data_IF_873167687639
#
_entry.id   IF_873167687639
#
_cell.length_a   1.000
_cell.length_b   1.000
_cell.length_c   1.000
_cell.angle_alpha   90.00
_cell.angle_beta   90.00
_cell.angle_gamma   90.00
#
_symmetry.space_group_name_H-M   'P 1'
#
loop_
_entity.id
_entity.type
_entity.pdbx_description
1 polymer ?
#
# COMPACT_ATOMS: atom_id res chain seq x y z
N UNK A 1 33.99 -46.34 23.80
CA UNK A 1 33.88 -45.10 24.52
C UNK A 1 34.83 -43.79 23.22
N UNK A 2 35.46 -44.34 23.04
CA UNK A 2 36.45 -43.32 21.55
C UNK A 2 35.41 -43.18 20.07
N UNK A 3 34.66 -44.10 20.01
CA UNK A 3 33.99 -43.77 18.55
C UNK A 3 32.80 -43.00 18.70
N UNK A 4 31.86 -43.44 19.85
CA UNK A 4 30.69 -42.60 20.10
C UNK A 4 30.98 -41.18 20.71
N UNK A 5 32.29 -40.61 20.78
CA UNK A 5 32.63 -39.42 20.83
C UNK A 5 32.40 -38.23 19.47
N UNK A 6 32.71 -38.82 18.59
CA UNK A 6 33.45 -38.41 17.37
C UNK A 6 31.97 -38.41 16.56
N UNK A 7 30.75 -39.41 16.88
CA UNK A 7 29.57 -39.09 15.82
C UNK A 7 28.65 -38.41 17.38
N UNK A 8 28.64 -38.01 18.11
CA UNK A 8 28.25 -36.87 18.68
C UNK A 8 28.50 -34.90 18.09
N UNK A 9 29.69 -35.07 18.11
CA UNK A 9 30.68 -34.01 17.16
C UNK A 9 30.23 -33.28 16.31
N UNK A 10 29.39 -34.96 15.32
CA UNK A 10 29.31 -34.71 13.53
C UNK A 10 27.98 -34.21 14.09
N UNK A 11 27.03 -34.45 14.92
CA UNK A 11 25.66 -34.12 15.28
C UNK A 11 24.91 -33.08 15.19
N UNK A 12 25.99 -32.64 16.27
CA UNK A 12 25.73 -31.47 16.54
C UNK A 12 26.48 -30.15 15.61
N UNK A 13 27.13 -30.16 14.82
CA UNK A 13 28.05 -29.55 13.58
C UNK A 13 26.86 -29.47 12.69
N UNK A 14 26.36 -30.40 12.23
CA UNK A 14 25.32 -30.08 11.17
C UNK A 14 23.89 -29.95 11.30
N UNK A 15 23.79 -29.78 12.68
CA UNK A 15 22.19 -29.08 13.61
C UNK A 15 22.66 -27.11 13.81
N UNK A 16 23.96 -26.96 14.14
CA UNK A 16 24.79 -25.61 14.28
C UNK A 16 24.74 -24.85 12.26
N UNK A 17 24.82 -25.78 11.74
CA UNK A 17 25.17 -25.56 10.70
C UNK A 17 23.68 -25.20 9.55
N UNK A 18 22.59 -25.85 9.97
CA UNK A 18 21.20 -25.78 9.32
C UNK A 18 20.43 -24.42 10.44
N UNK A 19 20.76 -24.80 11.67
CA UNK A 19 20.20 -22.96 12.19
C UNK A 19 20.86 -22.03 11.43
N UNK A 20 21.85 -21.91 11.00
CA UNK A 20 22.70 -20.89 10.69
C UNK A 20 22.02 -20.55 9.50
N UNK A 21 21.66 -21.39 8.71
CA UNK A 21 21.35 -21.18 6.87
C UNK A 21 19.86 -20.48 7.20
N UNK A 22 18.87 -21.12 7.97
CA UNK A 22 17.44 -20.79 8.62
C UNK A 22 17.48 -19.23 9.03
N UNK A 23 18.25 -19.07 9.80
CA UNK A 23 18.70 -17.30 10.54
C UNK A 23 19.14 -16.32 9.17
N UNK A 24 19.92 -16.82 8.27
CA UNK A 24 20.39 -15.74 7.47
C UNK A 24 19.53 -15.70 6.24
N UNK A 25 18.62 -16.96 6.06
CA UNK A 25 17.30 -16.74 5.06
C UNK A 25 16.72 -15.64 5.68
N UNK A 26 15.97 -15.62 6.55
CA UNK A 26 15.18 -14.77 7.31
C UNK A 26 15.51 -13.27 7.62
N UNK A 27 16.68 -13.26 7.35
CA UNK A 27 17.20 -11.98 6.99
C UNK A 27 17.20 -11.10 5.78
N UNK A 28 17.45 -12.43 4.92
CA UNK A 28 17.43 -11.62 3.37
C UNK A 28 16.15 -11.65 2.57
N UNK A 29 15.02 -12.37 3.21
CA UNK A 29 13.58 -11.73 2.66
C UNK A 29 12.78 -11.04 3.14
N UNK A 30 13.65 -10.20 4.44
CA UNK A 30 12.75 -9.06 5.52
C UNK A 30 11.86 -7.88 4.60
N UNK A 31 12.54 -7.86 3.84
CA UNK A 31 11.93 -6.26 3.13
C UNK A 31 11.20 -6.06 1.74
N UNK A 32 10.60 -7.28 0.75
CA UNK A 32 9.75 -6.97 0.06
C UNK A 32 8.72 -5.78 0.44
N UNK A 33 9.54 -4.48 0.14
CA UNK A 33 8.51 -3.66 0.49
C UNK A 33 7.83 -3.47 -1.02
N UNK A 34 6.43 -3.52 -0.49
CA UNK A 34 5.20 -3.13 -1.74
C UNK A 34 6.01 -1.75 -2.98
N UNK A 35 5.97 -2.31 -4.18
CA UNK A 35 6.86 -0.94 -4.63
C UNK A 35 5.60 -0.47 -5.58
N UNK A 36 4.99 0.27 -4.95
CA UNK A 36 3.88 1.38 -5.46
C UNK A 36 4.58 1.85 -6.93
N UNK A 37 3.42 1.76 -7.90
CA UNK A 37 3.57 2.34 -9.17
C UNK A 37 4.22 3.44 -9.17
N UNK A 38 4.78 4.40 -10.01
CA UNK A 38 5.57 5.63 -10.06
C UNK A 38 4.61 6.02 -11.14
N UNK A 39 4.57 7.21 -11.29
CA UNK A 39 3.57 8.11 -11.85
C UNK A 39 2.57 7.97 -12.61
N UNK A 40 1.42 7.11 -12.01
CA UNK A 40 0.47 6.57 -11.69
C UNK A 40 -0.57 6.48 -10.70
N UNK A 41 -1.85 6.88 -10.97
CA UNK A 41 -3.01 7.04 -10.41
C UNK A 41 -3.36 5.47 -9.20
N UNK A 42 -3.58 5.07 -8.57
CA UNK A 42 -3.77 3.67 -7.71
C UNK A 42 -4.68 4.19 -6.44
N UNK A 43 -5.67 2.95 -5.95
CA UNK A 43 -5.90 2.99 -5.43
C UNK A 43 -5.66 2.09 -4.54
N UNK A 44 -5.62 2.30 -2.97
CA UNK A 44 -5.02 1.48 -2.00
C UNK A 44 -6.19 1.02 -0.32
N UNK A 45 -6.51 0.45 0.23
CA UNK A 45 -7.11 0.27 1.37
C UNK A 45 -6.27 0.17 2.70
N UNK A 46 -6.43 1.61 3.33
CA UNK A 46 -5.54 1.66 4.23
C UNK A 46 -5.28 0.66 5.48
N UNK A 47 -6.32 0.40 5.69
CA UNK A 47 -6.56 -0.96 6.92
C UNK A 47 -5.75 -2.34 6.18
N UNK A 48 -5.58 -2.19 4.76
CA UNK A 48 -4.97 -3.60 4.02
C UNK A 48 -4.32 -3.09 3.15
N UNK A 49 -2.99 -2.49 3.10
CA UNK A 49 -2.06 -2.18 2.48
C UNK A 49 -1.61 -3.00 1.67
N UNK A 50 -2.08 -4.36 1.23
CA UNK A 50 -1.59 -5.86 0.35
C UNK A 50 -0.96 -5.23 -0.73
N UNK A 51 -1.67 -4.37 -1.11
CA UNK A 51 -2.21 -4.38 -2.87
C UNK A 51 -2.56 -3.08 -3.35
N UNK A 52 -2.36 -2.70 -4.72
CA UNK A 52 -2.88 -1.42 -5.16
C UNK A 52 -3.67 -1.75 -6.45
N UNK A 53 -4.25 -0.59 -6.82
CA UNK A 53 -5.49 -1.52 -7.97
C UNK A 53 -5.16 0.33 -9.05
N UNK A 54 -4.87 0.23 -9.58
CA UNK A 54 -4.59 1.41 -11.08
C UNK A 54 -6.30 1.90 -10.98
N UNK A 55 -5.78 3.60 -11.27
CA UNK A 55 -7.32 4.27 -11.56
C UNK A 55 -7.07 4.28 -12.92
N UNK A 56 -8.40 4.26 -13.24
CA UNK A 56 -8.57 4.08 -14.80
C UNK A 56 -9.66 5.49 -15.03
N UNK A 57 -9.03 6.47 -16.44
CA UNK A 57 -10.07 7.64 -16.23
C UNK A 57 -11.96 6.94 -17.24
N UNK A 58 -11.37 6.03 -17.71
CA UNK A 58 -13.00 5.59 -18.12
C UNK A 58 -13.90 4.69 -17.26
N UNK A 59 -13.01 5.05 -16.06
CA UNK A 59 -13.95 3.94 -15.11
C UNK A 59 -13.24 4.17 -13.99
N UNK A 60 -13.81 5.89 -13.37
CA UNK A 60 -13.37 6.36 -11.96
C UNK A 60 -13.00 5.87 -10.77
N UNK A 61 -14.34 4.77 -10.28
CA UNK A 61 -14.28 4.42 -9.03
C UNK A 61 -14.25 3.09 -9.56
N UNK A 62 -14.00 1.90 -10.51
CA UNK A 62 -13.74 0.36 -10.79
C UNK A 62 -12.82 -0.19 -9.63
N UNK A 63 -11.16 0.71 -10.09
CA UNK A 63 -10.06 -0.09 -9.24
C UNK A 63 -10.62 0.18 -7.80
N UNK A 64 -11.12 1.53 -7.37
CA UNK A 64 -11.72 1.08 -5.85
C UNK A 64 -12.73 0.08 -5.17
N UNK A 65 -13.31 -0.46 -6.15
CA UNK A 65 -14.66 -1.39 -6.35
C UNK A 65 -13.74 -2.82 -5.79
N UNK A 66 -12.38 -2.94 -6.81
CA UNK A 66 -11.61 -3.87 -7.05
C UNK A 66 -10.79 -4.11 -5.77
N UNK A 67 -10.15 -3.00 -5.64
CA UNK A 67 -9.32 -2.68 -4.17
C UNK A 67 -10.40 -3.36 -2.73
N UNK A 68 -11.40 -2.76 -2.87
CA UNK A 68 -12.23 -2.98 -1.28
C UNK A 68 -12.92 -4.47 -1.72
N UNK A 69 -12.82 -5.05 -2.91
CA UNK A 69 -13.73 -6.51 -3.23
C UNK A 69 -12.12 -7.36 -2.57
N UNK A 70 -11.17 -6.83 -2.74
CA UNK A 70 -9.68 -7.98 -2.71
C UNK A 70 -9.84 -7.39 -1.33
N UNK A 71 -9.82 -6.80 -0.22
CA UNK A 71 -9.71 -6.50 0.88
C UNK A 71 -10.99 -7.27 1.96
N UNK A 72 -12.23 -7.45 0.87
CA UNK A 72 -13.06 -8.24 1.49
C UNK A 72 -13.02 -9.71 1.64
N UNK A 73 -11.71 -10.35 0.89
CA UNK A 73 -11.49 -11.80 0.71
C UNK A 73 -10.35 -12.69 1.15
N UNK A 74 -9.27 -11.11 1.71
CA UNK A 74 -8.22 -11.68 2.43
C UNK A 74 -8.26 -11.65 4.03
N UNK A 75 -9.06 -11.11 4.25
CA UNK A 75 -9.51 -10.88 5.91
C UNK A 75 -9.48 -9.65 6.72
N UNK A 76 -10.20 -9.00 7.82
CA UNK A 76 -10.85 -9.93 8.38
C UNK A 76 -12.44 -10.76 8.17
N UNK A 77 -12.64 -10.15 6.96
CA UNK A 77 -13.77 -10.72 6.10
C UNK A 77 -13.59 -11.91 5.24
N UNK A 78 -14.19 -13.09 5.32
CA UNK A 78 -15.05 -13.86 4.63
C UNK A 78 -15.73 -13.58 3.69
N UNK A 79 -15.67 -12.46 3.25
CA UNK A 79 -17.18 -11.44 2.88
C UNK A 79 -16.98 -12.09 1.23
N UNK A 80 -18.05 -11.23 0.53
CA UNK A 80 -18.26 -10.92 -0.70
C UNK A 80 -18.65 -8.86 -0.34
N UNK A 81 -18.10 -8.33 -1.59
CA UNK A 81 -18.01 -6.90 -1.78
C UNK A 81 -19.45 -6.53 -2.09
N UNK A 82 -20.25 -5.93 -1.35
CA UNK A 82 -21.54 -5.83 -1.52
C UNK A 82 -22.14 -4.43 -2.47
N UNK A 83 -21.13 -3.77 -3.16
CA UNK A 83 -21.54 -2.87 -3.78
C UNK A 83 -21.98 -1.57 -3.27
N UNK A 84 -22.18 -1.82 -1.94
CA UNK A 84 -23.19 -0.78 -1.29
C UNK A 84 -22.39 0.27 -0.62
N UNK A 85 -22.03 1.33 -1.11
CA UNK A 85 -21.57 2.57 -0.77
C UNK A 85 -22.45 3.81 -0.72
N UNK A 86 -22.29 4.37 0.80
CA UNK A 86 -23.11 5.77 0.76
C UNK A 86 -21.75 6.14 1.77
N UNK A 87 -20.87 7.10 0.86
CA UNK A 87 -20.28 8.58 1.23
C UNK A 87 -20.75 9.30 -0.09
N UNK A 88 -21.61 9.93 -0.31
CA UNK A 88 -22.21 11.05 -1.30
C UNK A 88 -21.47 11.91 -0.52
N UNK A 89 -20.58 12.49 -0.42
CA UNK A 89 -20.13 14.04 0.37
C UNK A 89 -20.09 14.50 -1.18
N UNK A 90 -20.85 14.90 -1.53
CA UNK A 90 -21.44 16.57 -2.54
C UNK A 90 -19.84 16.89 -2.24
N UNK A 91 -19.47 17.17 -4.01
CA UNK A 91 -19.00 18.16 -4.50
C UNK A 91 -17.37 18.68 -3.80
N UNK A 92 -16.40 17.92 -4.56
CA UNK A 92 -14.79 18.92 -4.65
C UNK A 92 -13.78 18.81 -3.54
N UNK A 93 -14.45 18.24 -2.43
CA UNK A 93 -13.34 18.56 -0.98
C UNK A 93 -13.58 17.00 -0.07
N UNK A 94 -12.41 16.77 -0.60
CA UNK A 94 -11.50 15.93 0.42
C UNK A 94 -11.87 14.61 1.32
N UNK A 95 -12.07 13.78 1.07
CA UNK A 95 -10.18 12.95 0.18
C UNK A 95 -10.52 12.36 -1.11
N UNK A 96 -10.16 11.59 -1.86
CA UNK A 96 -10.51 11.19 -3.42
C UNK A 96 -10.47 9.74 -2.77
N UNK A 97 -12.00 9.00 -1.84
CA UNK A 97 -12.48 7.78 -1.18
C UNK A 97 -13.54 7.23 -2.07
N UNK A 98 -13.74 6.29 -1.35
CA UNK A 98 -14.58 5.48 -1.56
C UNK A 98 -14.86 4.06 -0.97
N UNK A 99 -16.09 4.04 -0.10
CA UNK A 99 -16.11 3.10 1.12
C UNK A 99 -16.85 2.18 0.46
N UNK A 100 -16.56 0.94 1.00
CA UNK A 100 -17.34 -0.40 0.93
C UNK A 100 -18.01 -1.41 2.42
N UNK A 101 -18.96 -1.90 2.12
CA UNK A 101 -19.09 -3.08 2.98
C UNK A 101 -18.98 -4.27 2.79
N UNK A 102 -18.63 -5.11 3.30
CA UNK A 102 -18.13 -6.46 3.11
C UNK A 102 -19.78 -7.23 3.49
N UNK A 103 -20.19 -8.09 2.68
CA UNK A 103 -21.24 -8.75 3.21
C UNK A 103 -20.88 -10.25 3.51
N UNK A 104 -21.59 -10.55 4.46
CA UNK A 104 -20.67 -12.42 5.33
C UNK A 104 -21.96 -12.73 5.19
N UNK A 105 -22.10 -13.99 4.70
CA UNK A 105 -23.16 -14.84 4.63
C UNK A 105 -23.26 -15.77 5.71
N UNK A 106 -23.70 -15.87 7.42
CA UNK A 106 -23.81 -16.68 7.95
C UNK A 106 -25.35 -17.99 8.04
N UNK A 107 -24.73 -19.23 8.04
CA UNK A 107 -25.63 -20.25 7.99
C UNK A 107 -27.14 -20.04 8.19
N UNK A 108 -28.02 -20.19 8.10
CA UNK A 108 -29.51 -19.61 7.81
C UNK A 108 -30.28 -17.77 8.96
N UNK A 109 -28.88 -16.82 8.28
CA UNK A 109 -29.27 -15.66 8.44
C UNK A 109 -29.37 -14.67 7.17
N UNK A 110 -28.97 -14.96 6.40
CA UNK A 110 -29.03 -14.58 4.84
C UNK A 110 -28.02 -13.57 4.66
N UNK A 111 -27.39 -12.98 3.92
CA UNK A 111 -26.20 -12.24 3.93
C UNK A 111 -26.45 -10.64 4.75
N UNK A 112 -25.38 -10.30 5.46
CA UNK A 112 -25.66 -8.82 6.51
C UNK A 112 -24.45 -8.57 6.53
N UNK A 113 -24.09 -6.77 6.41
CA UNK A 113 -23.26 -6.10 6.70
C UNK A 113 -22.52 -6.66 7.53
N UNK A 114 -20.81 -6.97 7.06
CA UNK A 114 -19.51 -6.65 7.90
C UNK A 114 -19.11 -5.57 8.14
N UNK A 115 -17.82 -5.69 7.85
CA UNK A 115 -16.76 -4.46 8.09
C UNK A 115 -16.65 -3.63 6.59
N UNK A 116 -17.07 -2.47 6.93
CA UNK A 116 -16.47 -1.36 6.25
C UNK A 116 -15.42 -1.23 5.67
N UNK A 117 -15.12 -0.97 4.48
CA UNK A 117 -13.59 -0.60 4.01
C UNK A 117 -13.26 0.52 3.16
N UNK A 118 -12.17 1.33 3.34
CA UNK A 118 -12.19 2.88 3.09
C UNK A 118 -10.99 2.13 1.36
N UNK A 119 -11.20 2.67 0.45
CA UNK A 119 -10.39 2.64 -0.73
C UNK A 119 -9.82 4.21 -0.76
N UNK A 120 -8.80 4.62 -1.03
CA UNK A 120 -8.42 5.99 -1.23
C UNK A 120 -7.33 6.11 -2.24
N UNK A 121 -7.39 7.00 -3.53
CA UNK A 121 -6.80 7.26 -4.40
C UNK A 121 -5.53 7.83 -3.93
N UNK A 122 -4.12 7.26 -4.43
CA UNK A 122 -2.77 7.54 -4.20
C UNK A 122 -2.14 8.00 -5.77
N UNK A 123 -0.99 8.99 -5.80
CA UNK A 123 -0.18 9.33 -6.47
C UNK A 123 1.60 9.03 -5.56
N UNK A 124 2.29 8.58 -6.33
CA UNK A 124 3.76 8.59 -6.13
C UNK A 124 3.73 8.24 -3.96
N UNK A 125 3.11 8.04 -3.94
CA UNK A 125 3.20 7.24 -1.98
C UNK A 125 2.46 8.48 -1.39
N UNK A 126 1.65 9.47 -2.28
CA UNK A 126 0.63 10.46 -1.94
C UNK A 126 -0.79 10.71 -1.96
N UNK A 127 -1.57 10.28 -0.54
CA UNK A 127 -2.96 10.30 -0.23
C UNK A 127 -3.43 11.20 -1.72
N UNK A 128 -4.43 11.49 -2.59
CA UNK A 128 -4.85 12.53 -2.86
C UNK A 128 -6.23 13.06 -2.25
N UNK A 129 -5.78 14.24 -2.24
CA UNK A 129 -6.74 15.12 -1.56
C UNK A 129 -7.83 15.80 -2.20
N UNK A 130 -8.05 15.45 -3.53
CA UNK A 130 -9.06 15.47 -4.59
C UNK A 130 -9.30 14.30 -5.19
N UNK A 131 -10.44 14.09 -6.00
CA UNK A 131 -10.57 13.07 -6.55
C UNK A 131 -11.00 14.04 -8.21
N UNK A 132 -9.64 13.92 -8.39
CA UNK A 132 -9.07 14.62 -9.90
C UNK A 132 -8.55 13.52 -10.34
N UNK A 133 -8.38 13.63 -12.00
CA UNK A 133 -7.40 12.95 -13.31
C UNK A 133 -5.74 13.50 -13.54
N UNK A 134 -5.77 14.54 -12.54
CA UNK A 134 -4.49 15.30 -13.06
C UNK A 134 -3.00 14.60 -13.04
N UNK A 135 -2.27 14.49 -13.86
CA UNK A 135 -1.04 13.89 -14.40
C UNK A 135 -0.55 13.58 -12.85
N UNK A 136 0.21 12.91 -12.44
CA UNK A 136 1.00 12.08 -11.47
C UNK A 136 2.29 12.32 -11.81
N UNK A 137 2.65 13.46 -11.21
CA UNK A 137 4.08 14.06 -11.77
C UNK A 137 4.89 13.81 -10.20
N UNK A 138 6.07 13.63 -10.32
CA UNK A 138 7.13 13.39 -9.42
C UNK A 138 6.86 14.95 -8.81
N UNK A 139 6.87 14.55 -7.25
CA UNK A 139 7.16 15.90 -6.63
C UNK A 139 8.55 16.80 -6.98
N UNK A 140 8.03 18.55 -7.36
CA UNK A 140 9.78 19.00 -7.92
C UNK A 140 10.62 18.77 -6.71
N UNK A 141 11.59 18.89 -7.82
CA UNK A 141 13.05 19.04 -6.72
C UNK A 141 12.83 20.18 -5.65
N UNK A 142 13.29 20.27 -4.85
CA UNK A 142 13.29 20.69 -3.47
C UNK A 142 14.15 22.22 -3.86
N UNK A 143 13.54 22.76 -4.07
CA UNK A 143 14.03 24.40 -3.99
C UNK A 143 15.74 25.06 -3.49
N UNK A 144 16.44 24.59 -4.52
CA UNK A 144 17.66 25.18 -3.97
C UNK A 144 18.19 26.26 -4.29
N UNK A 145 17.58 27.74 -3.37
CA UNK A 145 18.05 28.57 -3.79
C UNK A 145 19.47 28.50 -4.32
N UNK A 146 19.33 29.09 -5.49
CA UNK A 146 20.56 28.81 -6.22
C UNK A 146 21.56 30.23 -5.48
N UNK A 147 22.40 29.64 -4.09
CA UNK A 147 23.37 30.93 -3.74
C UNK A 147 24.09 31.65 -4.29
N UNK A 148 24.72 31.46 -5.45
CA UNK A 148 25.26 32.15 -6.77
C UNK A 148 24.44 33.60 -7.81
N UNK A 149 22.97 33.64 -7.30
CA UNK A 149 22.45 34.96 -7.97
C UNK A 149 23.84 35.90 -6.77
N UNK A 150 24.53 36.50 -7.29
CA UNK A 150 25.49 37.76 -6.54
C UNK A 150 24.73 39.16 -5.99
N UNK A 151 24.77 39.56 -5.00
CA UNK A 151 24.00 41.00 -4.62
C UNK A 151 23.07 41.72 -5.98
N UNK A 152 22.14 41.96 -5.48
CA UNK A 152 21.71 42.62 -6.54
C UNK A 152 22.57 43.90 -7.00
N UNK A 153 22.16 44.24 -8.37
CA UNK A 153 23.14 45.47 -9.03
C UNK A 153 22.56 46.32 -8.02
N UNK A 154 24.10 47.33 -7.55
CA UNK A 154 23.42 48.14 -6.80
C UNK A 154 23.32 49.49 -7.51
N UNK A 155 21.88 50.17 -7.40
CA UNK A 155 21.19 50.80 -8.02
C UNK A 155 21.63 52.42 -7.97
N UNK A 156 23.12 52.26 -7.15
CA UNK A 156 23.82 53.90 -7.24
C UNK A 156 25.01 53.93 -8.09
N UNK A 157 25.43 53.15 -9.14
CA UNK A 157 26.70 53.46 -9.96
C UNK A 157 26.02 53.71 -11.29
N UNK A 158 26.08 54.81 -11.78
CA UNK A 158 25.95 55.86 -13.12
C UNK A 158 26.66 55.18 -14.06
#
# INVERSE_FOLDING_TARGET
MVAEMRQYNSLQYRRGCLLLFSLVFTLIFSEAGFAYPENQLYWVVEEYPTDFFLYETSTTYNGAEDAIKHACSESPGSGTYSGSIRILTSSNNFPAEKAGYCQITSLGVGPFDGNLYYAYLYCNGEKREQMDDSDCLPPPPPFTPNRNLGPPPDPACP
#
